data_IF_668314595915
#
_entry.id   IF_668314595915
#
_cell.length_a   1.000
_cell.length_b   1.000
_cell.length_c   1.000
_cell.angle_alpha   90.00
_cell.angle_beta   90.00
_cell.angle_gamma   90.00
#
_symmetry.space_group_name_H-M   'P 1'
#
loop_
_entity.id
_entity.type
_entity.pdbx_description
1 polymer ?
#
# COMPACT_ATOMS: atom_id res chain seq x y z
N UNK A 1 -24.42 34.49 -20.44
CA UNK A 1 -23.82 32.96 -19.86
C UNK A 1 -23.54 32.54 -18.41
N UNK A 2 -24.48 32.25 -17.79
CA UNK A 2 -24.33 31.67 -16.71
C UNK A 2 -23.20 31.04 -16.07
N UNK A 3 -22.29 31.40 -15.25
CA UNK A 3 -21.67 30.58 -14.65
C UNK A 3 -21.80 29.34 -13.73
N UNK A 4 -21.34 28.15 -14.32
CA UNK A 4 -22.34 26.97 -12.78
C UNK A 4 -21.61 27.04 -11.44
N UNK A 5 -22.80 26.92 -11.08
CA UNK A 5 -22.66 27.17 -9.09
C UNK A 5 -21.30 26.54 -8.62
N UNK A 6 -20.68 26.45 -7.91
CA UNK A 6 -19.16 26.19 -7.31
C UNK A 6 -19.37 24.86 -6.85
N UNK A 7 -19.30 23.74 -6.79
CA UNK A 7 -19.32 22.84 -6.30
C UNK A 7 -18.52 22.10 -5.09
N UNK A 8 -17.40 23.11 -4.71
CA UNK A 8 -16.78 23.47 -3.94
C UNK A 8 -17.23 22.73 -2.46
N UNK A 9 -18.13 23.56 -2.41
CA UNK A 9 -18.43 24.50 -0.87
C UNK A 9 -19.66 23.12 -0.17
N UNK A 10 -19.83 22.08 -0.92
CA UNK A 10 -20.45 20.63 0.13
C UNK A 10 -19.57 20.74 1.32
N UNK A 11 -19.82 20.50 2.34
CA UNK A 11 -19.04 20.32 3.90
C UNK A 11 -19.14 18.28 3.23
N UNK A 12 -18.66 17.59 3.57
CA UNK A 12 -18.19 16.26 3.59
C UNK A 12 -19.90 15.60 4.48
N UNK A 13 -20.86 15.75 3.69
CA UNK A 13 -21.73 14.88 5.45
C UNK A 13 -21.35 13.45 5.98
N UNK A 14 -21.05 14.09 7.48
CA UNK A 14 -20.96 12.82 8.06
C UNK A 14 -21.13 11.43 7.18
N UNK A 15 -20.04 10.55 7.36
CA UNK A 15 -20.43 9.32 6.59
C UNK A 15 -22.01 8.97 6.90
N UNK A 16 -22.40 8.65 6.07
CA UNK A 16 -23.93 8.08 6.47
C UNK A 16 -23.49 6.85 7.75
N UNK A 17 -24.51 6.77 8.65
CA UNK A 17 -24.21 5.80 9.68
C UNK A 17 -24.52 4.28 8.55
N UNK A 18 -24.07 3.07 8.84
CA UNK A 18 -23.82 2.32 8.08
C UNK A 18 -25.08 1.73 7.96
N UNK A 19 -25.86 1.36 7.76
CA UNK A 19 -27.22 0.23 7.09
C UNK A 19 -27.29 -0.07 8.53
N UNK A 20 -28.52 -0.72 8.84
CA UNK A 20 -28.66 -1.63 10.09
C UNK A 20 -28.37 -2.59 9.66
N UNK A 21 -27.56 -3.49 10.86
CA UNK A 21 -26.95 -4.85 10.49
C UNK A 21 -27.67 -6.17 9.45
N UNK A 22 -29.01 -5.88 10.08
CA UNK A 22 -29.90 -6.37 9.15
C UNK A 22 -30.02 -6.78 7.61
N UNK A 23 -29.83 -5.22 6.92
CA UNK A 23 -30.24 -4.60 6.09
C UNK A 23 -28.54 -4.85 4.81
N UNK A 24 -27.43 -4.85 5.73
CA UNK A 24 -26.50 -5.07 5.08
C UNK A 24 -25.91 -6.65 4.85
N UNK A 25 -26.88 -7.71 4.65
CA UNK A 25 -26.49 -9.11 3.96
C UNK A 25 -26.49 -9.10 2.46
N UNK A 26 -25.27 -9.34 2.33
CA UNK A 26 -24.80 -10.05 0.75
C UNK A 26 -24.94 -11.81 0.93
N UNK A 27 -25.91 -12.21 0.70
CA UNK A 27 -25.84 -13.57 0.76
C UNK A 27 -24.85 -14.57 -0.21
N UNK A 28 -24.10 -15.25 0.20
CA UNK A 28 -23.07 -15.90 -0.03
C UNK A 28 -23.08 -17.20 -0.61
N UNK A 29 -23.16 -17.55 -2.05
CA UNK A 29 -23.60 -18.40 -2.25
C UNK A 29 -22.43 -19.18 -2.85
N UNK A 30 -21.92 -20.60 -2.56
CA UNK A 30 -20.96 -21.33 -2.95
C UNK A 30 -20.97 -21.30 -4.74
N UNK A 31 -20.20 -21.14 -5.33
CA UNK A 31 -19.87 -21.62 -6.58
C UNK A 31 -18.83 -22.04 -6.84
N UNK A 32 -17.36 -21.94 -6.84
CA UNK A 32 -16.11 -22.92 -7.49
C UNK A 32 -15.53 -23.66 -6.53
N UNK A 33 -16.17 -23.83 -5.04
CA UNK A 33 -15.83 -24.44 -4.33
C UNK A 33 -17.01 -25.60 -3.90
N UNK A 34 -16.58 -27.17 -3.41
CA UNK A 34 -17.47 -27.90 -2.69
C UNK A 34 -17.70 -28.00 -0.94
N UNK A 35 -18.76 -28.23 -0.32
CA UNK A 35 -18.94 -28.33 1.16
C UNK A 35 -17.82 -28.66 1.17
N UNK A 36 -17.16 -28.68 2.54
CA UNK A 36 -15.97 -29.67 3.48
C UNK A 36 -14.96 -30.02 2.69
N UNK A 37 -14.79 -29.61 1.68
CA UNK A 37 -13.15 -29.33 1.06
C UNK A 37 -12.38 -28.26 0.89
N UNK A 38 -11.09 -27.97 1.58
CA UNK A 38 -10.13 -26.94 1.38
C UNK A 38 -10.21 -26.94 -0.10
N UNK A 39 -10.06 -25.48 -0.35
CA UNK A 39 -9.99 -25.46 -2.10
C UNK A 39 -8.48 -25.47 -2.22
N UNK A 40 -7.40 -26.03 -1.20
CA UNK A 40 -5.79 -26.08 -1.60
C UNK A 40 -5.77 -27.89 -1.64
N UNK A 41 -6.68 -28.79 -1.15
CA UNK A 41 -6.71 -30.29 -1.61
C UNK A 41 -6.96 -30.06 -3.23
N UNK A 42 -7.48 -29.46 -4.03
CA UNK A 42 -7.89 -29.67 -5.41
C UNK A 42 -6.57 -29.00 -6.18
N UNK A 43 -5.70 -28.59 -5.74
CA UNK A 43 -4.21 -28.44 -6.04
C UNK A 43 -3.43 -29.19 -6.30
N UNK A 44 -2.45 -29.29 -7.33
CA UNK A 44 -1.34 -29.84 -6.92
C UNK A 44 -0.21 -28.92 -7.05
N UNK A 45 0.97 -29.57 -5.68
CA UNK A 45 1.72 -28.53 -5.26
C UNK A 45 2.94 -28.94 -4.83
N UNK A 46 4.07 -28.09 -5.43
CA UNK A 46 5.36 -28.00 -5.47
C UNK A 46 5.76 -27.63 -4.04
N UNK A 47 7.21 -28.03 -4.12
CA UNK A 47 8.32 -27.34 -3.58
C UNK A 47 9.58 -26.83 -3.92
N UNK A 48 9.60 -25.57 -3.87
CA UNK A 48 10.67 -24.89 -5.14
C UNK A 48 11.62 -24.08 -4.26
N UNK A 49 12.87 -23.54 -4.65
CA UNK A 49 13.72 -22.70 -4.01
C UNK A 49 13.20 -21.15 -4.86
N UNK A 50 12.92 -20.08 -4.20
CA UNK A 50 13.31 -18.86 -4.61
C UNK A 50 14.48 -18.07 -4.28
N UNK A 51 14.73 -18.13 -5.59
CA UNK A 51 16.04 -17.04 -6.07
C UNK A 51 15.99 -16.02 -6.48
N UNK A 52 16.83 -14.64 -6.38
CA UNK A 52 16.83 -13.71 -7.15
C UNK A 52 18.23 -13.52 -7.15
N UNK A 53 19.06 -13.32 -8.61
CA UNK A 53 20.30 -12.35 -8.50
C UNK A 53 20.46 -11.07 -8.77
N UNK A 54 21.29 -10.40 -7.88
CA UNK A 54 21.80 -9.19 -8.24
C UNK A 54 22.43 -8.71 -9.93
N UNK A 55 22.56 -7.58 -10.18
CA UNK A 55 23.60 -7.20 -10.88
C UNK A 55 24.54 -7.76 -11.36
N UNK A 56 25.21 -8.13 -10.47
CA UNK A 56 26.62 -9.01 -9.95
C UNK A 56 26.94 -10.26 -10.33
N UNK A 57 25.26 -11.14 -10.54
CA UNK A 57 25.57 -12.22 -10.63
C UNK A 57 25.13 -13.01 -9.07
N UNK A 58 25.33 -12.39 -8.46
CA UNK A 58 25.13 -12.75 -7.08
C UNK A 58 24.00 -13.09 -6.57
N UNK A 59 23.69 -14.04 -6.06
CA UNK A 59 22.11 -13.92 -5.21
C UNK A 59 21.96 -13.05 -4.46
N UNK A 60 20.72 -12.07 -4.18
CA UNK A 60 20.84 -11.00 -3.33
C UNK A 60 19.38 -11.40 -2.25
N UNK A 61 18.80 -12.25 -2.79
CA UNK A 61 17.97 -13.11 -1.78
C UNK A 61 17.39 -14.82 -2.15
N UNK A 62 18.01 -15.74 -1.63
CA UNK A 62 17.28 -17.09 -1.44
C UNK A 62 16.00 -17.48 -0.38
N UNK A 63 15.42 -18.64 -0.52
CA UNK A 63 14.24 -18.64 0.50
C UNK A 63 14.53 -20.98 -0.30
N UNK A 64 14.76 -21.38 0.53
CA UNK A 64 14.01 -22.96 0.14
C UNK A 64 12.96 -23.14 0.00
N UNK A 65 12.62 -24.79 -0.10
CA UNK A 65 11.51 -25.39 0.42
C UNK A 65 10.38 -24.62 0.99
N UNK A 66 10.18 -24.03 -0.17
CA UNK A 66 8.74 -23.14 -0.72
C UNK A 66 7.46 -24.38 -1.34
N UNK A 67 6.44 -24.61 -0.42
CA UNK A 67 5.53 -24.66 -1.37
C UNK A 67 4.49 -23.41 -1.60
N UNK A 68 4.38 -24.09 -3.03
CA UNK A 68 3.85 -23.24 -4.26
C UNK A 68 2.95 -23.81 -5.17
N UNK A 69 1.91 -23.55 -5.76
CA UNK A 69 0.86 -24.30 -6.57
C UNK A 69 1.94 -24.78 -7.78
N UNK A 70 1.87 -25.96 -8.15
CA UNK A 70 2.53 -26.36 -9.64
C UNK A 70 2.67 -25.21 -10.47
N UNK A 71 0.39 -24.64 -10.72
CA UNK A 71 0.61 -24.13 -12.06
C UNK A 71 1.06 -22.83 -11.43
N UNK A 72 1.56 -21.95 -10.92
CA UNK A 72 2.52 -20.65 -10.78
C UNK A 72 3.93 -20.60 -11.22
N UNK A 73 4.39 -19.58 -11.89
CA UNK A 73 5.53 -19.95 -12.40
C UNK A 73 6.82 -19.42 -11.07
N UNK A 74 7.79 -19.82 -11.72
CA UNK A 74 9.51 -19.74 -10.81
C UNK A 74 9.12 -18.21 -11.05
N UNK A 75 9.42 -17.00 -11.65
CA UNK A 75 8.74 -15.58 -11.28
C UNK A 75 7.91 -15.28 -10.19
N UNK A 76 6.41 -16.29 -9.87
CA UNK A 76 5.58 -15.56 -9.15
C UNK A 76 6.38 -16.36 -7.57
N UNK A 77 6.53 -17.15 -7.52
CA UNK A 77 7.63 -17.98 -6.58
C UNK A 77 8.77 -17.24 -5.44
N UNK A 78 10.11 -16.46 -6.72
CA UNK A 78 10.38 -15.66 -6.23
C UNK A 78 9.70 -13.96 -6.19
N UNK A 79 9.11 -13.48 -6.45
CA UNK A 79 8.59 -12.53 -6.34
C UNK A 79 7.78 -12.70 -4.77
N UNK A 80 6.46 -13.49 -4.19
CA UNK A 80 5.86 -13.94 -3.72
C UNK A 80 6.83 -14.14 -2.31
N UNK A 81 8.13 -15.29 -2.42
CA UNK A 81 8.81 -15.41 -1.16
C UNK A 81 9.59 -14.10 -0.84
N UNK A 82 10.36 -13.17 -1.81
CA UNK A 82 10.71 -11.87 -1.59
C UNK A 82 10.29 -11.09 -1.01
N UNK A 83 8.96 -10.82 -1.43
CA UNK A 83 8.24 -9.78 -1.45
C UNK A 83 6.80 -9.66 -0.29
N UNK A 84 6.18 -10.96 -0.19
CA UNK A 84 4.53 -10.89 0.71
C UNK A 84 4.84 -12.32 2.16
N UNK A 85 5.56 -12.79 1.63
CA UNK A 85 6.28 -13.99 3.03
C UNK A 85 6.41 -13.04 3.65
N UNK A 86 5.97 -13.30 5.23
CA UNK A 86 5.93 -12.98 6.63
C UNK A 86 7.56 -13.55 7.58
N UNK A 87 7.47 -13.07 8.49
CA UNK A 87 9.10 -13.39 9.43
C UNK A 87 9.99 -13.19 9.20
N UNK A 88 11.02 -13.30 10.01
CA UNK A 88 12.49 -13.13 9.77
C UNK A 88 12.71 -14.36 8.85
N UNK A 89 13.40 -14.08 7.86
CA UNK A 89 14.93 -15.51 7.12
C UNK A 89 15.49 -16.07 8.09
N UNK A 90 16.21 -15.69 8.91
CA UNK A 90 17.06 -15.95 9.97
C UNK A 90 16.18 -16.24 11.52
N UNK A 91 16.29 -17.33 12.14
CA UNK A 91 15.72 -17.55 13.29
C UNK A 91 15.99 -16.44 14.71
N UNK A 92 17.10 -15.94 13.99
CA UNK A 92 17.47 -15.11 15.01
C UNK A 92 16.63 -13.51 15.64
N UNK A 93 16.64 -13.09 13.72
CA UNK A 93 15.94 -11.85 13.62
C UNK A 93 14.65 -11.06 13.81
N UNK A 94 13.91 -11.76 15.08
CA UNK A 94 12.68 -11.94 15.46
C UNK A 94 12.43 -11.08 16.50
N UNK A 95 12.59 -9.37 15.50
CA UNK A 95 11.84 -8.24 16.07
C UNK A 95 11.09 -8.21 15.52
N UNK A 96 9.43 -8.26 15.65
CA UNK A 96 8.23 -7.29 15.68
C UNK A 96 7.87 -6.80 16.73
N UNK A 97 7.00 -5.57 16.66
CA UNK A 97 6.52 -4.74 17.50
C UNK A 97 5.55 -5.45 18.06
N UNK A 98 4.83 -6.52 18.10
CA UNK A 98 3.76 -7.35 18.30
C UNK A 98 4.35 -8.22 19.38
N UNK A 99 5.91 -8.27 19.87
CA UNK A 99 6.04 -9.70 20.59
C UNK A 99 5.83 -10.73 19.92
N UNK A 100 5.28 -11.24 19.09
CA UNK A 100 5.25 -13.19 18.59
C UNK A 100 6.58 -13.01 17.71
N UNK A 101 7.60 -14.48 18.05
CA UNK A 101 8.18 -14.95 17.39
C UNK A 101 7.44 -15.53 16.12
N UNK A 102 7.63 -14.52 15.10
CA UNK A 102 6.88 -15.22 14.06
C UNK A 102 7.85 -16.07 12.68
N UNK A 103 7.39 -17.17 12.54
CA UNK A 103 8.50 -18.23 12.14
C UNK A 103 8.40 -17.61 9.93
N UNK A 104 9.35 -17.81 9.39
CA UNK A 104 8.90 -17.31 7.96
C UNK A 104 7.99 -18.52 7.23
N UNK A 105 6.70 -17.21 6.77
CA UNK A 105 6.09 -18.00 6.27
C UNK A 105 6.81 -19.02 4.74
N UNK A 106 6.81 -20.45 4.45
CA UNK A 106 7.42 -21.14 3.62
C UNK A 106 5.93 -21.75 2.55
N UNK A 107 4.49 -21.17 2.31
CA UNK A 107 3.91 -21.89 1.93
C UNK A 107 3.25 -20.37 1.68
N UNK A 108 2.58 -20.39 -0.03
CA UNK A 108 1.29 -19.56 -0.14
C UNK A 108 0.02 -19.98 0.60
N UNK A 109 -0.29 -21.36 0.92
CA UNK A 109 -1.13 -21.44 1.95
C UNK A 109 -1.53 -20.48 2.63
N UNK A 110 0.05 -20.62 3.74
CA UNK A 110 0.38 -19.17 4.99
C UNK A 110 -0.33 -18.21 4.41
N UNK A 111 0.48 -17.81 3.56
CA UNK A 111 0.28 -16.06 3.58
C UNK A 111 -1.38 -15.82 2.62
N UNK A 112 -2.11 -16.76 2.31
CA UNK A 112 -3.25 -16.72 2.00
C UNK A 112 -4.05 -16.61 3.16
N UNK A 113 -3.90 -17.98 3.73
CA UNK A 113 -4.76 -18.03 5.00
C UNK A 113 -4.64 -16.91 5.70
N UNK A 114 -3.73 -16.42 6.28
CA UNK A 114 -3.53 -15.38 7.09
C UNK A 114 -4.09 -13.87 6.90
N UNK A 115 -4.27 -13.66 5.55
CA UNK A 115 -5.22 -12.95 4.73
C UNK A 115 -6.76 -13.10 5.21
N UNK A 116 -6.61 -13.78 4.98
CA UNK A 116 -8.47 -14.51 3.96
C UNK A 116 -8.87 -15.21 5.57
N UNK A 117 -8.21 -15.79 6.27
CA UNK A 117 -9.34 -16.08 7.82
C UNK A 117 -9.39 -14.62 8.27
N UNK A 118 -7.86 -14.01 8.49
CA UNK A 118 -8.90 -12.68 9.58
C UNK A 118 -9.78 -11.61 8.86
N UNK A 119 -10.07 -11.46 7.25
CA UNK A 119 -11.18 -10.69 6.51
C UNK A 119 -12.73 -11.48 6.99
N UNK A 120 -12.44 -13.04 7.01
CA UNK A 120 -13.53 -13.84 7.69
C UNK A 120 -14.27 -13.80 9.10
N UNK A 121 -12.91 -13.42 9.67
CA UNK A 121 -12.92 -12.99 11.49
C UNK A 121 -13.52 -11.73 11.66
N UNK A 122 -13.06 -10.48 10.79
CA UNK A 122 -13.72 -9.36 10.90
C UNK A 122 -15.17 -9.49 10.20
N UNK A 123 -15.81 -10.00 9.38
CA UNK A 123 -16.59 -10.26 9.00
C UNK A 123 -17.97 -10.68 9.85
N UNK A 124 -17.24 -12.51 10.25
CA UNK A 124 -17.96 -12.81 11.71
C UNK A 124 -18.40 -11.68 12.92
N UNK A 125 -17.41 -11.06 13.08
CA UNK A 125 -17.66 -9.90 14.26
C UNK A 125 -18.35 -9.01 14.13
N UNK A 126 -18.20 -8.52 12.65
CA UNK A 126 -19.43 -7.49 12.34
C UNK A 126 -20.95 -7.72 12.09
N UNK A 127 -20.83 -8.99 11.93
CA UNK A 127 -22.16 -9.93 11.66
C UNK A 127 -22.45 -9.45 10.06
N UNK A 128 -22.04 -9.79 9.49
CA UNK A 128 -22.02 -9.67 7.72
C UNK A 128 -22.64 -11.46 7.30
N UNK A 129 -22.41 -12.49 7.98
CA UNK A 129 -22.62 -13.95 7.79
C UNK A 129 -23.96 -13.74 8.35
N UNK A 130 -24.84 -14.86 8.10
CA UNK A 130 -26.00 -14.95 8.05
C UNK A 130 -25.68 -16.17 9.10
N UNK A 131 -24.87 -17.41 8.78
CA UNK A 131 -24.24 -18.42 9.42
C UNK A 131 -22.64 -18.75 9.57
N UNK A 132 -22.36 -19.81 10.45
CA UNK A 132 -20.90 -20.21 10.41
C UNK A 132 -20.41 -20.96 8.81
N UNK A 133 -21.56 -21.46 8.53
CA UNK A 133 -22.00 -22.14 7.10
C UNK A 133 -21.20 -21.00 6.01
N UNK A 134 -22.03 -19.92 6.03
CA UNK A 134 -21.88 -19.03 4.98
C UNK A 134 -20.56 -18.46 5.61
N UNK A 135 -19.88 -17.97 6.33
CA UNK A 135 -18.61 -17.52 6.63
C UNK A 135 -17.57 -18.68 6.33
N UNK A 136 -17.72 -19.75 6.08
CA UNK A 136 -17.15 -20.91 5.45
C UNK A 136 -16.72 -21.10 4.19
N UNK A 137 -18.04 -20.42 3.62
CA UNK A 137 -18.43 -20.74 2.20
C UNK A 137 -17.97 -19.13 1.55
N UNK A 138 -17.73 -18.33 1.94
CA UNK A 138 -16.66 -17.11 2.13
C UNK A 138 -15.50 -17.49 1.98
N UNK A 139 -15.07 -17.99 2.91
CA UNK A 139 -13.69 -18.16 3.27
C UNK A 139 -13.44 -18.74 2.32
N UNK A 140 -13.96 -20.14 2.02
CA UNK A 140 -13.12 -21.21 0.43
C UNK A 140 -13.16 -20.35 -0.97
N UNK A 141 -14.20 -19.94 -1.32
CA UNK A 141 -14.87 -19.09 -2.10
C UNK A 141 -13.24 -18.38 -2.30
N UNK A 142 -13.12 -17.09 -1.27
CA UNK A 142 -11.99 -16.42 -1.26
C UNK A 142 -10.54 -16.70 -1.52
N UNK A 143 -10.47 -18.02 -1.00
CA UNK A 143 -9.34 -18.57 -1.20
C UNK A 143 -9.00 -19.60 -2.37
N UNK A 144 -10.03 -19.99 -3.17
CA UNK A 144 -9.89 -20.30 -4.33
C UNK A 144 -10.07 -19.43 -5.27
N UNK A 145 -10.40 -18.10 -5.64
CA UNK A 145 -10.41 -16.99 -6.39
C UNK A 145 -8.53 -16.72 -5.91
N UNK A 146 -8.04 -16.62 -4.63
CA UNK A 146 -6.63 -15.89 -4.61
C UNK A 146 -5.70 -16.79 -5.08
N UNK A 147 -5.82 -18.58 -4.74
CA UNK A 147 -4.75 -19.15 -5.06
C UNK A 147 -4.98 -20.27 -6.49
N UNK A 148 -5.73 -19.82 -7.02
CA UNK A 148 -5.89 -19.52 -8.58
C UNK A 148 -5.89 -18.59 -9.89
N UNK A 149 -5.48 -17.61 -8.94
CA UNK A 149 -5.23 -16.51 -9.52
C UNK A 149 -6.47 -15.53 -10.39
N UNK A 150 -7.45 -15.86 -10.08
CA UNK A 150 -8.92 -14.79 -10.54
C UNK A 150 -8.75 -13.95 -10.04
N UNK A 151 -8.43 -13.15 -8.69
CA UNK A 151 -8.37 -12.40 -7.83
C UNK A 151 -7.55 -12.35 -7.08
N UNK A 152 -6.73 -11.00 -6.94
CA UNK A 152 -5.68 -10.48 -5.90
C UNK A 152 -6.30 -9.21 -5.39
N UNK A 153 -5.34 -8.94 -3.94
CA UNK A 153 -5.62 -7.86 -3.35
C UNK A 153 -4.48 -6.93 -3.50
N UNK A 154 -4.60 -5.63 -3.38
CA UNK A 154 -3.56 -4.94 -3.60
C UNK A 154 -2.12 -4.94 -2.39
N UNK A 155 -1.26 -4.80 -2.75
CA UNK A 155 0.15 -5.48 -1.46
C UNK A 155 -0.37 -4.64 -0.18
N UNK A 156 -0.29 -3.72 0.26
CA UNK A 156 -0.76 -3.25 1.81
C UNK A 156 -1.64 -4.45 2.75
N UNK A 157 -2.90 -5.17 2.00
CA UNK A 157 -3.22 -5.68 2.45
C UNK A 157 -2.59 -7.25 2.78
N UNK A 158 -1.66 -7.85 1.82
CA UNK A 158 -0.81 -8.87 1.95
C UNK A 158 0.22 -8.59 2.99
N UNK A 159 0.86 -7.28 2.66
CA UNK A 159 1.99 -6.88 3.71
C UNK A 159 0.93 -6.51 5.11
N UNK A 160 -0.03 -6.41 5.48
CA UNK A 160 -0.49 -6.09 6.91
C UNK A 160 -1.43 -6.36 7.67
N UNK A 161 -2.00 -7.33 6.87
CA UNK A 161 -3.57 -7.85 7.37
C UNK A 161 -2.58 -9.74 8.41
N UNK A 162 -3.53 -9.60 9.19
CA UNK A 162 -2.93 -10.44 10.53
C UNK A 162 -1.20 -10.41 10.61
N UNK A 163 -0.75 -8.94 10.54
CA UNK A 163 0.62 -8.88 11.07
C UNK A 163 0.36 -7.89 11.62
N UNK A 164 -0.21 -6.56 11.74
CA UNK A 164 -0.38 -5.37 12.77
C UNK A 164 -1.84 -5.28 13.15
N UNK A 165 -2.05 -5.05 14.40
CA UNK A 165 -3.43 -4.94 14.99
C UNK A 165 -4.31 -3.74 14.48
N UNK A 166 -3.70 -2.62 13.41
CA UNK A 166 -4.70 -1.74 13.06
C UNK A 166 -3.63 -1.71 11.70
N UNK A 167 -4.09 -2.67 10.75
CA UNK A 167 -3.47 -2.90 8.97
C UNK A 167 -3.79 -1.83 8.34
N UNK A 168 -3.02 -1.18 7.56
CA UNK A 168 -3.23 -0.26 6.45
C UNK A 168 -3.51 -1.41 5.07
N UNK A 169 -4.84 -0.95 4.92
CA UNK A 169 -4.82 -2.12 3.49
C UNK A 169 -5.02 -1.13 2.20
N UNK A 170 -5.34 -0.05 2.07
CA UNK A 170 -5.73 1.10 1.07
C UNK A 170 -4.10 1.58 0.19
N UNK A 171 -4.02 1.17 -0.86
CA UNK A 171 -2.82 1.66 -1.85
C UNK A 171 -2.89 2.91 -2.23
N UNK A 172 -4.06 3.83 -2.12
CA UNK A 172 -3.59 4.99 -2.40
C UNK A 172 -4.50 6.12 -1.68
N UNK A 173 -3.86 7.10 -0.87
CA UNK A 173 -4.36 8.07 -0.24
C UNK A 173 -4.14 9.50 -1.69
N UNK A 174 -5.48 10.56 -1.30
CA UNK A 174 -5.30 11.66 -1.36
C UNK A 174 -5.14 12.71 -0.65
N UNK A 175 -4.12 13.56 -0.06
CA UNK A 175 -4.20 14.58 0.88
C UNK A 175 -4.67 15.79 0.41
N UNK A 176 -4.79 16.74 1.13
CA UNK A 176 -5.12 17.96 1.18
C UNK A 176 -4.07 18.90 1.81
N UNK A 177 -4.45 19.93 1.24
CA UNK A 177 -3.40 21.27 1.81
C UNK A 177 -3.86 22.55 2.07
N UNK A 178 -3.37 23.62 3.04
CA UNK A 178 -3.56 24.68 3.13
C UNK A 178 -2.17 25.38 3.24
N UNK A 179 -2.52 26.91 3.06
CA UNK A 179 -1.59 27.69 2.90
C UNK A 179 -1.29 28.39 4.08
N UNK A 180 -0.88 27.30 4.82
CA UNK A 180 0.01 27.46 5.98
C UNK A 180 1.37 26.82 6.55
N UNK A 181 2.23 26.73 7.05
CA UNK A 181 3.19 26.09 7.64
C UNK A 181 2.84 24.95 8.13
N UNK A 182 2.53 24.89 9.41
CA UNK A 182 1.47 23.75 10.10
C UNK A 182 0.60 22.62 8.94
N UNK A 183 -0.08 23.18 8.21
CA UNK A 183 -0.43 22.59 6.99
C UNK A 183 0.19 21.37 6.18
N UNK A 184 1.16 22.21 5.91
CA UNK A 184 2.97 22.07 5.20
C UNK A 184 3.45 20.49 6.35
N UNK A 185 4.02 21.17 7.04
CA UNK A 185 4.53 19.62 8.04
C UNK A 185 3.46 18.99 8.18
N UNK A 186 2.33 18.73 8.73
CA UNK A 186 1.42 17.98 9.00
C UNK A 186 1.06 16.50 7.58
N UNK A 187 1.13 17.64 6.35
CA UNK A 187 0.97 16.72 5.49
C UNK A 187 2.01 15.93 5.28
N UNK A 188 3.80 16.15 5.77
CA UNK A 188 4.81 15.67 5.45
C UNK A 188 4.70 14.33 6.66
N UNK A 189 4.37 14.80 8.05
CA UNK A 189 4.21 13.73 8.38
C UNK A 189 2.97 12.85 8.63
N UNK A 190 1.76 12.86 7.81
CA UNK A 190 0.99 12.07 7.76
C UNK A 190 1.22 11.27 6.51
N UNK A 191 1.94 11.83 5.45
CA UNK A 191 2.26 10.87 3.86
C UNK A 191 3.65 9.97 4.29
N UNK A 192 4.64 10.34 5.57
CA UNK A 192 5.71 9.79 5.98
C UNK A 192 4.78 8.65 6.84
N UNK A 193 3.59 8.43 7.55
CA UNK A 193 3.10 7.29 8.13
C UNK A 193 2.28 6.45 7.07
N UNK A 194 1.73 6.99 5.88
CA UNK A 194 1.35 6.19 4.71
C UNK A 194 2.34 5.56 4.30
N UNK A 195 3.53 5.95 4.00
CA UNK A 195 4.43 5.55 3.44
C UNK A 195 5.47 4.28 4.01
N UNK A 196 4.93 4.52 5.47
CA UNK A 196 5.80 3.36 6.55
C UNK A 196 4.68 2.40 6.26
N UNK A 197 3.36 2.47 6.02
CA UNK A 197 2.05 1.97 5.98
C UNK A 197 2.56 0.97 4.83
N UNK A 198 3.13 1.14 3.51
CA UNK A 198 3.44 0.85 2.24
C UNK A 198 2.21 1.23 1.44
N UNK A 199 2.03 2.22 1.56
CA UNK A 199 1.09 3.24 0.48
C UNK A 199 1.43 4.28 -0.24
N UNK A 200 0.59 4.69 -1.30
CA UNK A 200 1.38 6.11 -1.97
C UNK A 200 0.38 7.14 -1.74
N UNK A 201 0.51 8.14 -1.52
CA UNK A 201 -0.07 9.66 -1.70
C UNK A 201 0.11 10.42 -3.24
N UNK A 202 -1.05 10.84 -3.21
CA UNK A 202 -1.37 12.35 -4.11
C UNK A 202 -1.92 13.36 -3.39
N UNK A 203 -1.13 14.48 -3.72
CA UNK A 203 -1.48 15.79 -3.36
C UNK A 203 -1.46 16.58 -4.28
N UNK A 204 -2.40 17.91 -4.47
CA UNK A 204 -2.69 19.27 -5.35
C UNK A 204 -2.28 20.36 -4.50
N UNK A 205 -1.08 20.98 -4.87
CA UNK A 205 -0.19 22.22 -4.32
C UNK A 205 -0.42 23.39 -4.63
N UNK A 206 -1.76 23.63 -5.38
CA UNK A 206 -2.39 25.14 -6.21
C UNK A 206 -2.61 25.49 -4.83
N UNK A 207 -2.92 25.47 -3.95
CA UNK A 207 -3.46 26.12 -2.55
C UNK A 207 -2.07 27.10 -2.45
N UNK A 208 -1.48 26.41 -2.57
CA UNK A 208 0.05 26.95 -1.84
C UNK A 208 0.31 28.04 -2.39
N UNK A 209 0.63 29.34 -1.76
CA UNK A 209 1.36 30.36 -2.41
C UNK A 209 2.63 30.47 -3.73
N UNK A 210 2.34 31.16 -4.13
CA UNK A 210 3.47 31.19 -5.40
C UNK A 210 4.97 32.03 -4.48
N UNK A 211 6.23 31.18 -5.21
CA UNK A 211 7.35 31.72 -5.15
C UNK A 211 7.84 33.44 -4.67
N UNK A 212 6.49 33.74 -5.74
CA UNK A 212 6.42 35.32 -6.29
C UNK A 212 5.57 35.93 -5.49
N UNK A 213 4.41 35.61 -4.54
CA UNK A 213 4.23 36.72 -3.41
C UNK A 213 4.54 36.34 -2.30
N UNK A 214 4.61 37.27 -1.03
CA UNK A 214 4.92 37.74 0.23
C UNK A 214 4.39 37.10 1.12
N UNK A 215 5.44 36.68 2.23
CA UNK A 215 4.82 36.24 3.55
C UNK A 215 4.80 37.31 4.59
N UNK A 216 4.08 37.19 5.63
CA UNK A 216 3.67 37.92 6.67
C UNK A 216 5.04 38.88 7.19
N UNK A 217 5.75 37.73 7.46
CA UNK A 217 7.13 37.97 8.07
C UNK A 217 8.41 38.59 7.29
N UNK A 218 8.09 39.11 6.09
CA UNK A 218 8.77 39.44 5.56
C UNK A 218 9.32 38.73 4.01
N UNK A 219 10.16 39.46 3.09
CA UNK A 219 9.96 38.43 1.89
C UNK A 219 9.51 37.39 1.06
N UNK A 220 9.61 36.58 0.22
CA UNK A 220 9.16 36.09 -0.50
C UNK A 220 8.93 34.80 0.00
N UNK A 221 7.69 34.23 -0.49
CA UNK A 221 7.36 32.93 -0.08
C UNK A 221 8.56 31.93 -1.03
N UNK A 222 8.47 30.67 -0.45
CA UNK A 222 9.50 29.48 -0.77
C UNK A 222 8.83 28.78 -2.23
N UNK A 223 7.57 29.06 -2.51
CA UNK A 223 6.38 28.36 -3.57
C UNK A 223 6.55 26.50 -3.13
N UNK A 224 5.38 25.58 -4.08
CA UNK A 224 5.03 24.74 -3.82
C UNK A 224 5.90 23.65 -4.41
N UNK A 225 7.05 24.20 -5.11
CA UNK A 225 7.88 23.23 -5.39
C UNK A 225 9.59 23.09 -4.68
N UNK A 226 9.41 24.27 -4.34
CA UNK A 226 10.31 23.86 -2.59
C UNK A 226 10.08 23.03 -1.97
N UNK A 227 8.76 23.17 -1.51
CA UNK A 227 8.02 22.09 -0.31
C UNK A 227 7.86 20.56 -0.83
N UNK A 228 7.46 20.57 -2.13
CA UNK A 228 7.73 19.33 -2.76
C UNK A 228 9.34 18.96 -2.82
N UNK A 229 10.00 19.51 -2.95
CA UNK A 229 11.68 18.82 -2.73
C UNK A 229 11.56 18.78 -1.64
N UNK A 230 11.43 19.34 0.16
CA UNK A 230 11.21 18.98 1.05
C UNK A 230 10.78 17.84 1.58
N UNK A 231 9.53 17.58 1.35
CA UNK A 231 8.49 16.51 1.22
C UNK A 231 9.28 15.17 0.17
N UNK A 232 9.75 15.34 -0.69
CA UNK A 232 10.72 13.99 -1.22
C UNK A 232 12.24 13.65 -0.95
N UNK A 233 12.58 14.31 -0.05
CA UNK A 233 13.56 14.34 0.81
C UNK A 233 13.32 13.30 2.52
N UNK A 234 12.25 13.79 2.56
CA UNK A 234 11.69 13.15 3.88
C UNK A 234 10.95 11.75 3.20
N UNK A 235 10.59 11.64 2.19
CA UNK A 235 10.22 10.31 1.21
C UNK A 235 11.22 9.56 1.18
N UNK A 236 12.20 10.20 0.81
CA UNK A 236 13.58 9.18 0.47
C UNK A 236 14.42 8.58 1.38
N UNK A 237 14.26 9.13 2.75
CA UNK A 237 14.73 8.84 4.37
C UNK A 237 13.78 7.68 4.70
N UNK A 238 12.09 7.30 4.76
CA UNK A 238 11.26 6.66 5.15
C UNK A 238 11.77 5.01 4.29
N UNK A 239 12.42 4.23 5.01
CA UNK A 239 12.46 2.86 4.90
C UNK A 239 11.46 1.80 5.54
N UNK A 240 10.32 1.51 4.46
CA UNK A 240 9.19 0.84 4.95
C UNK A 240 9.38 -0.09 5.70
N UNK A 241 10.38 -0.63 6.72
CA UNK A 241 10.82 -1.43 7.73
C UNK A 241 9.74 -2.66 7.33
N UNK A 242 10.90 -3.28 6.58
CA UNK A 242 10.37 -4.90 6.38
C UNK A 242 9.20 -4.94 5.23
N UNK A 243 8.74 -3.80 4.67
CA UNK A 243 7.57 -3.88 3.48
C UNK A 243 8.63 -3.38 2.48
N UNK A 244 8.39 -4.04 1.76
CA UNK A 244 9.54 -4.57 0.23
C UNK A 244 9.04 -3.18 -0.67
N UNK A 245 8.48 -1.72 -0.42
CA UNK A 245 8.16 -1.10 -1.00
C UNK A 245 8.53 0.69 -0.99
N UNK A 246 9.01 1.02 -1.86
CA UNK A 246 9.90 2.75 -1.78
C UNK A 246 8.59 3.59 -1.35
N UNK A 247 9.22 4.68 -1.33
CA UNK A 247 7.54 5.88 -0.88
C UNK A 247 7.54 5.97 -2.58
N UNK A 248 6.22 6.12 -2.59
CA UNK A 248 5.29 6.59 -4.10
C UNK A 248 4.22 7.66 -3.80
N UNK A 249 4.68 9.03 -4.21
CA UNK A 249 3.68 9.99 -4.81
C UNK A 249 3.79 10.44 -6.20
N UNK A 250 2.44 11.15 -5.97
CA UNK A 250 1.85 11.74 -7.32
C UNK A 250 2.04 13.38 -6.31
N UNK A 251 2.38 14.39 -7.26
CA UNK A 251 2.17 16.17 -7.00
C UNK A 251 1.75 16.53 -8.47
N UNK A 252 0.59 17.30 -8.12
CA UNK A 252 0.06 18.20 -8.99
C UNK A 252 0.06 19.53 -9.01
N UNK A 253 0.25 20.48 -10.37
CA UNK A 253 0.04 21.90 -9.76
C UNK A 253 -0.71 21.92 -10.98
N UNK A 254 -1.74 23.26 -10.81
CA UNK A 254 -2.59 23.61 -11.75
C UNK A 254 -1.68 24.51 -12.55
N UNK A 255 -2.23 24.71 -13.99
CA UNK A 255 -1.98 25.36 -15.11
C UNK A 255 -1.56 26.78 -15.16
N UNK A 256 -2.41 27.35 -14.64
CA UNK A 256 -2.25 28.43 -14.25
C UNK A 256 -2.17 29.36 -12.79
N UNK A 257 -1.10 28.05 -11.97
CA UNK A 257 -0.20 28.65 -10.56
C UNK A 257 1.04 29.09 -11.28
N UNK A 258 1.38 30.41 -10.48
CA UNK A 258 2.38 31.67 -11.03
C UNK A 258 4.08 30.41 -11.48
N UNK A 259 4.19 29.10 -10.59
CA UNK A 259 5.22 28.85 -10.62
C UNK A 259 5.26 27.25 -11.45
N UNK A 260 3.98 27.20 -12.71
CA UNK A 260 4.01 26.07 -12.89
C UNK A 260 5.08 25.84 -14.25
N UNK A 261 6.11 26.52 -14.36
CA UNK A 261 7.11 26.60 -15.18
C UNK A 261 8.22 25.97 -14.53
N UNK A 262 8.38 26.21 -13.12
CA UNK A 262 9.31 25.71 -12.64
C UNK A 262 8.98 24.39 -12.05
N UNK A 263 8.01 24.03 -11.97
CA UNK A 263 7.05 22.92 -11.48
C UNK A 263 7.29 21.48 -12.66
N UNK A 264 7.24 21.99 -14.22
CA UNK A 264 7.30 20.94 -15.30
C UNK A 264 8.73 20.92 -15.49
N UNK A 265 9.48 21.95 -15.18
CA UNK A 265 11.30 21.75 -15.06
C UNK A 265 11.62 20.89 -14.03
N UNK A 266 11.57 20.81 -12.87
CA UNK A 266 11.48 20.30 -11.70
C UNK A 266 12.44 19.11 -12.10
N UNK A 267 11.95 18.38 -12.03
CA UNK A 267 12.71 16.79 -12.33
C UNK A 267 13.94 16.36 -13.50
N UNK A 268 13.78 16.91 -14.59
CA UNK A 268 14.76 17.40 -15.66
C UNK A 268 16.00 18.18 -15.07
N UNK A 269 15.66 19.05 -13.88
CA UNK A 269 16.69 19.63 -13.33
C UNK A 269 17.35 19.24 -12.05
N UNK A 270 17.02 18.05 -11.32
CA UNK A 270 17.17 17.16 -10.72
C UNK A 270 17.93 16.40 -10.91
N UNK A 271 17.23 15.95 -12.13
CA UNK A 271 18.54 14.96 -12.99
C UNK A 271 19.79 15.38 -13.45
N UNK A 272 19.78 16.64 -14.05
CA UNK A 272 21.03 17.14 -14.32
C UNK A 272 21.74 17.25 -13.58
N UNK A 273 21.44 17.81 -12.10
CA UNK A 273 22.12 17.99 -10.74
C UNK A 273 22.75 16.98 -10.37
N UNK A 274 22.20 16.08 -10.20
CA UNK A 274 22.53 14.23 -10.56
C UNK A 274 23.68 14.03 -11.38
N UNK A 275 23.47 13.88 -12.37
CA UNK A 275 24.47 14.15 -13.55
C UNK A 275 25.80 14.69 -13.17
N UNK A 276 25.76 15.95 -13.20
CA UNK A 276 27.13 17.18 -12.35
C UNK A 276 27.65 16.39 -11.58
N UNK A 277 26.78 15.90 -10.44
CA UNK A 277 27.63 15.74 -8.77
C UNK A 277 28.61 14.15 -9.76
N UNK A 278 27.67 13.30 -10.59
CA UNK A 278 28.49 12.11 -10.53
C UNK A 278 29.62 12.16 -11.10
N UNK A 279 29.83 13.47 -12.23
CA UNK A 279 30.81 13.62 -13.12
C UNK A 279 32.47 14.67 -12.03
N UNK A 280 31.90 14.69 -11.05
CA UNK A 280 32.13 15.69 -10.02
C UNK A 280 33.18 14.64 -8.94
N UNK A 281 32.60 13.77 -9.08
CA UNK A 281 33.60 12.51 -7.78
C UNK A 281 32.51 12.34 -6.65
#
# INVERSE_FOLDING_TARGET
MTLAPDRRQTKASAPSQAPPREEARLPIERYFTKPEVDPYDELEWEVRTASIEGADGRPVFEQKDIEIPATWSQNATNVVASKYFRGPLTPGDASTGSGRTVMRERSVKQLIDRVVNQITEWGRNDGYFASDDEAETFRHELKYLLVNQYLCFNSPVWFNIGIEEQPQCSACFILSIEDSIDSILDWYKTEGKIFKGGSGSGINLSRLRSSKEHVTAGGLASGPVSFMRGADSVAGTIKSGGKTRRAAKMVILNVDHPDIEEFIWSKAKEERKAYSLGEAG
#
